data_IF_582458147377
#
_entry.id   IF_582458147377
#
_cell.length_a   1.000
_cell.length_b   1.000
_cell.length_c   1.000
_cell.angle_alpha   90.00
_cell.angle_beta   90.00
_cell.angle_gamma   90.00
#
_symmetry.space_group_name_H-M   'P 1'
#
loop_
_entity.id
_entity.type
_entity.pdbx_description
1 polymer ?
#
# COMPACT_ATOMS: atom_id res chain seq x y z
N UNK A 1 13.54 13.20 16.53
CA UNK A 1 12.46 12.83 16.20
C UNK A 1 12.39 11.54 17.09
N UNK A 2 10.76 11.50 17.89
CA UNK A 2 10.80 10.30 18.91
C UNK A 2 9.48 9.47 18.15
N UNK A 3 9.33 8.21 18.84
CA UNK A 3 9.10 7.00 17.86
C UNK A 3 7.32 7.12 18.14
N UNK A 4 6.91 8.03 18.52
CA UNK A 4 5.42 8.19 18.91
C UNK A 4 4.99 9.28 17.48
N UNK A 5 5.79 10.16 17.14
CA UNK A 5 5.44 10.82 15.95
C UNK A 5 5.86 9.96 14.48
N UNK A 6 5.90 9.25 14.32
CA UNK A 6 6.02 8.35 13.25
C UNK A 6 5.33 7.11 13.58
N UNK A 7 4.65 6.99 14.52
CA UNK A 7 3.90 6.17 14.45
C UNK A 7 2.48 6.54 13.97
N UNK A 8 2.06 8.11 14.56
CA UNK A 8 1.07 9.08 14.19
C UNK A 8 1.20 9.45 12.80
N UNK A 9 2.29 9.70 12.02
CA UNK A 9 2.76 9.70 10.47
C UNK A 9 2.42 8.54 9.94
N UNK A 10 2.18 7.24 9.96
CA UNK A 10 2.24 6.17 9.49
C UNK A 10 0.93 5.77 9.94
N UNK A 11 0.40 6.33 10.69
CA UNK A 11 -1.48 6.28 10.93
C UNK A 11 -2.01 7.23 10.32
N UNK A 12 -1.64 8.15 9.76
CA UNK A 12 -2.07 9.28 8.95
C UNK A 12 -2.07 8.54 7.44
N UNK A 13 -0.84 8.62 7.23
CA UNK A 13 -0.81 7.74 5.90
C UNK A 13 -0.95 6.68 5.39
N UNK A 14 -1.44 5.90 6.22
CA UNK A 14 -2.69 4.67 6.22
C UNK A 14 -4.36 5.37 6.05
N UNK A 15 -4.72 6.29 6.80
CA UNK A 15 -5.81 6.67 6.74
C UNK A 15 -5.60 7.37 5.29
N UNK A 16 -4.92 8.03 4.56
CA UNK A 16 -4.83 8.79 3.31
C UNK A 16 -4.87 8.04 2.17
N UNK A 17 -4.37 6.81 2.19
CA UNK A 17 -3.85 5.73 1.17
C UNK A 17 -5.06 4.87 1.36
N UNK A 18 -5.99 4.53 2.66
CA UNK A 18 -7.36 3.96 2.80
C UNK A 18 -8.19 5.06 2.21
N UNK A 19 -8.62 6.24 1.74
CA UNK A 19 -9.13 6.85 1.02
C UNK A 19 -9.08 7.30 -0.46
N UNK A 20 -8.24 6.99 -0.81
CA UNK A 20 -7.38 6.85 -2.20
C UNK A 20 -7.57 5.90 -3.07
N UNK A 21 -6.83 4.39 -2.52
CA UNK A 21 -6.98 3.51 -3.32
C UNK A 21 -8.34 3.06 -3.58
N UNK A 22 -9.11 3.35 -2.98
CA UNK A 22 -10.87 2.68 -3.90
C UNK A 22 -11.04 3.72 -4.79
N UNK A 23 -10.59 4.70 -5.11
CA UNK A 23 -11.14 5.89 -5.73
C UNK A 23 -9.99 5.75 -6.87
N UNK A 24 -9.14 4.71 -7.36
CA UNK A 24 -8.35 4.85 -8.10
C UNK A 24 -9.49 4.08 -9.77
N UNK A 25 -9.62 5.47 -10.82
CA UNK A 25 -10.89 5.08 -11.41
C UNK A 25 -11.02 4.27 -12.70
N UNK A 26 -9.44 4.00 -13.04
CA UNK A 26 -9.03 2.74 -14.00
C UNK A 26 -10.06 1.63 -14.00
N UNK A 27 -10.42 0.73 -14.97
CA UNK A 27 -11.37 -0.42 -14.70
C UNK A 27 -10.02 -1.44 -15.34
N UNK A 28 -9.11 -1.07 -15.34
CA UNK A 28 -8.17 -2.03 -15.41
C UNK A 28 -6.82 -1.70 -14.57
N UNK A 29 -5.91 -3.21 -14.26
CA UNK A 29 -4.95 -2.58 -14.01
C UNK A 29 -3.86 -1.33 -14.39
N UNK A 30 -3.64 -0.77 -13.07
CA UNK A 30 -2.62 0.58 -13.21
C UNK A 30 -1.22 0.29 -12.86
N UNK A 31 -0.45 1.28 -12.99
CA UNK A 31 1.17 0.82 -11.94
C UNK A 31 0.77 0.97 -10.13
N UNK A 32 0.09 1.68 -9.99
CA UNK A 32 -0.40 1.97 -8.68
C UNK A 32 -0.84 1.02 -8.03
N UNK A 33 -1.23 -0.33 -8.62
CA UNK A 33 -2.16 -1.04 -8.41
C UNK A 33 -1.14 -2.41 -8.22
N UNK A 34 0.28 -2.19 -8.86
CA UNK A 34 1.17 -3.24 -8.67
C UNK A 34 2.06 -2.36 -7.42
N UNK A 35 1.91 -1.00 -7.38
CA UNK A 35 2.58 -0.77 -6.26
C UNK A 35 2.15 -1.06 -4.46
N UNK A 36 1.07 -0.31 -4.67
CA UNK A 36 0.12 -1.52 -3.46
C UNK A 36 0.44 -3.25 -3.63
N UNK A 37 0.19 -3.83 -4.16
CA UNK A 37 0.40 -5.00 -4.05
C UNK A 37 2.06 -5.62 -3.48
N UNK A 38 2.83 -4.77 -3.73
CA UNK A 38 4.76 -5.09 -3.46
C UNK A 38 4.76 -4.59 -2.50
N UNK A 39 4.09 -2.78 -1.99
CA UNK A 39 3.83 -2.74 -0.32
C UNK A 39 3.34 -4.06 0.43
N UNK A 40 2.11 -4.28 -0.17
CA UNK A 40 1.08 -5.26 0.86
C UNK A 40 1.91 -6.74 1.35
N UNK A 41 3.01 -6.87 0.06
CA UNK A 41 4.02 -8.19 -0.15
C UNK A 41 5.14 -7.76 1.18
N UNK A 42 5.86 -6.70 1.08
CA UNK A 42 6.97 -6.15 1.84
C UNK A 42 6.50 -6.26 3.23
N UNK A 43 5.19 -5.63 3.49
CA UNK A 43 4.84 -5.42 4.61
C UNK A 43 4.44 -6.79 5.74
N UNK A 44 3.36 -8.13 4.85
CA UNK A 44 3.26 -9.06 5.50
C UNK A 44 4.53 -9.77 5.28
N UNK A 45 5.38 -9.89 5.02
CA UNK A 45 6.33 -11.01 4.35
C UNK A 45 6.41 -11.33 3.66
N UNK A 46 5.78 -11.65 2.61
CA UNK A 46 5.15 -12.04 1.25
C UNK A 46 6.70 -12.62 0.20
N UNK A 47 6.57 -13.50 -0.55
CA UNK A 47 7.48 -13.53 -1.60
C UNK A 47 6.90 -12.29 -2.30
N UNK A 48 7.99 -11.60 -3.15
CA UNK A 48 8.07 -10.46 -3.92
C UNK A 48 6.98 -11.30 -5.47
N UNK A 49 6.53 -10.67 -5.79
CA UNK A 49 5.28 -10.91 -6.88
C UNK A 49 6.06 -11.90 -8.00
N UNK A 50 5.47 -13.25 -8.46
CA UNK A 50 6.03 -14.02 -9.93
C UNK A 50 5.92 -12.81 -10.88
N UNK A 51 6.97 -12.86 -11.63
CA UNK A 51 7.26 -12.29 -13.09
C UNK A 51 6.07 -12.68 -13.85
N UNK A 52 5.15 -11.95 -14.67
CA UNK A 52 4.08 -11.93 -15.03
C UNK A 52 2.59 -12.33 -14.45
N UNK A 53 2.62 -12.36 -13.02
CA UNK A 53 1.50 -12.43 -12.19
C UNK A 53 0.74 -10.84 -12.14
N UNK A 54 -0.50 -10.38 -12.57
CA UNK A 54 -1.09 -9.33 -11.77
C UNK A 54 -1.30 -9.17 -10.39
N UNK A 55 -1.11 -7.86 -10.19
CA UNK A 55 -1.69 -7.41 -9.14
C UNK A 55 -2.72 -7.91 -8.04
N UNK A 56 -2.28 -7.82 -6.77
CA UNK A 56 -3.52 -9.08 -5.85
C UNK A 56 -3.67 -10.22 -6.28
N UNK A 57 -3.12 -10.53 -6.83
CA UNK A 57 -3.19 -12.22 -7.08
C UNK A 57 -2.40 -13.27 -6.14
N UNK A 58 -3.11 -13.90 -5.24
CA UNK A 58 -2.86 -15.12 -4.47
C UNK A 58 -2.21 -14.13 -2.95
N UNK A 59 -2.38 -12.84 -2.79
CA UNK A 59 -2.83 -12.08 -2.15
C UNK A 59 -4.55 -11.97 -1.64
N UNK A 60 -5.43 -11.84 -2.52
CA UNK A 60 -6.61 -12.09 -1.71
C UNK A 60 -7.01 -12.94 -2.89
N UNK A 61 -8.64 -13.62 -2.69
CA UNK A 61 -9.65 -14.72 -2.84
C UNK A 61 -10.17 -13.40 -4.58
N UNK A 62 -10.22 -14.46 -5.49
CA UNK A 62 -10.17 -13.75 -6.53
C UNK A 62 -12.21 -12.91 -6.53
N UNK A 63 -12.33 -11.98 -7.58
CA UNK A 63 -12.79 -11.18 -7.58
C UNK A 63 -12.28 -9.63 -8.64
N UNK A 64 -13.21 -8.93 -8.53
CA UNK A 64 -13.24 -7.55 -9.23
C UNK A 64 -11.70 -6.63 -9.03
N UNK A 65 -11.60 -5.98 -9.25
CA UNK A 65 -10.31 -5.01 -9.22
C UNK A 65 -10.58 -4.13 -8.23
N UNK A 66 -12.14 -3.58 -8.24
CA UNK A 66 -12.93 -2.79 -7.22
C UNK A 66 -12.83 -3.57 -6.05
N UNK A 67 -13.11 -4.62 -6.14
CA UNK A 67 -12.96 -5.35 -4.35
C UNK A 67 -11.56 -5.80 -4.00
N UNK A 68 -10.28 -5.96 -4.76
CA UNK A 68 -9.19 -6.04 -4.96
C UNK A 68 -8.57 -4.97 -3.82
N UNK A 69 -8.57 -3.83 -4.62
CA UNK A 69 -8.43 -2.41 -4.14
C UNK A 69 -9.31 -1.84 -2.56
N UNK A 70 -10.54 -2.93 -2.38
CA UNK A 70 -10.66 -2.46 -1.17
C UNK A 70 -10.48 -3.29 -0.09
N UNK A 71 -10.05 -4.11 -0.48
CA UNK A 71 -9.27 -5.24 0.46
C UNK A 71 -8.01 -5.02 0.81
N UNK A 72 -7.04 -4.35 -0.47
CA UNK A 72 -5.97 -3.83 0.12
C UNK A 72 -5.96 -2.68 1.01
N UNK A 73 -7.04 -1.41 0.59
CA UNK A 73 -7.20 -0.48 1.17
C UNK A 73 -7.11 -0.70 2.71
N UNK A 74 -8.20 -1.62 3.13
CA UNK A 74 -8.22 -2.25 4.70
C UNK A 74 -6.87 -2.72 5.11
N UNK A 75 -6.33 -3.66 4.13
CA UNK A 75 -4.92 -4.33 4.44
C UNK A 75 -3.98 -3.40 5.01
N UNK A 76 -3.82 -2.46 4.35
CA UNK A 76 -2.71 -1.52 4.67
C UNK A 76 -2.45 -0.26 5.45
N UNK A 77 -4.52 -0.55 5.95
CA UNK A 77 -4.86 0.41 7.20
C UNK A 77 -4.00 0.07 8.28
N UNK A 78 -4.05 -1.70 8.25
CA UNK A 78 -3.95 -2.29 9.88
C UNK A 78 -2.65 -2.52 9.58
N UNK A 79 -1.55 -2.62 8.44
CA UNK A 79 -0.11 -3.02 8.58
C UNK A 79 0.87 -1.93 8.31
N UNK A 80 0.63 -0.86 8.21
CA UNK A 80 1.35 0.39 8.27
C UNK A 80 1.46 1.46 9.93
N UNK A 81 0.75 1.10 10.56
CA UNK A 81 0.66 1.66 11.77
C UNK A 81 1.66 0.83 12.78
N UNK A 82 1.85 -0.87 12.34
CA UNK A 82 2.54 -1.67 12.87
C UNK A 82 4.02 -2.02 11.83
N UNK A 83 4.48 -0.77 11.36
CA UNK A 83 5.88 -1.13 10.60
C UNK A 83 7.01 -1.51 12.30
N UNK A 84 7.54 -2.23 11.97
CA UNK A 84 8.38 -2.94 13.57
C UNK A 84 9.98 -1.90 12.62
N UNK A 85 10.01 -1.44 11.82
CA UNK A 85 11.37 -1.07 11.58
C UNK A 85 11.59 0.64 12.03
N UNK A 86 12.91 0.65 12.45
CA UNK A 86 13.48 2.30 12.98
C UNK A 86 12.65 3.25 11.57
N UNK A 87 12.79 4.18 12.00
CA UNK A 87 13.15 5.48 11.46
C UNK A 87 13.16 5.81 10.48
N UNK A 88 12.24 6.09 8.78
CA UNK A 88 13.29 6.14 7.49
C UNK A 88 13.88 4.56 6.74
N UNK A 89 12.53 3.81 7.30
CA UNK A 89 12.79 2.36 6.96
C UNK A 89 12.29 2.28 5.55
N UNK A 90 12.94 1.24 4.71
CA UNK A 90 12.41 1.21 3.22
C UNK A 90 11.02 1.32 2.83
N UNK A 91 10.01 0.70 4.28
CA UNK A 91 8.60 0.78 4.63
C UNK A 91 8.19 2.27 4.15
N UNK A 92 8.79 2.93 5.06
CA UNK A 92 8.15 4.05 5.37
C UNK A 92 8.71 4.84 4.05
N UNK A 93 9.55 4.60 3.11
CA UNK A 93 9.68 5.38 1.38
C UNK A 93 8.93 4.74 1.20
N UNK A 94 8.32 3.81 0.69
CA UNK A 94 7.57 2.88 0.09
C UNK A 94 5.96 3.61 0.29
N UNK A 95 6.11 3.65 1.66
CA UNK A 95 4.48 4.39 1.91
C UNK A 95 4.67 5.67 1.23
N UNK A 96 5.60 6.26 1.49
CA UNK A 96 6.06 8.10 0.85
C UNK A 96 5.35 7.98 -0.62
N UNK A 97 6.12 6.66 -1.72
CA UNK A 97 6.34 6.50 -3.14
C UNK A 97 4.64 6.43 -3.29
N UNK A 98 3.64 5.60 -2.83
CA UNK A 98 2.83 5.26 -2.83
C UNK A 98 1.73 6.58 -2.73
N UNK A 99 1.78 7.30 -1.54
CA UNK A 99 1.15 8.34 -1.43
C UNK A 99 1.07 9.51 -2.74
N UNK A 100 2.37 9.33 -3.05
CA UNK A 100 2.62 10.58 -4.15
C UNK A 100 1.90 10.00 -5.53
N UNK A 101 2.00 9.08 -5.90
CA UNK A 101 1.50 8.11 -7.03
C UNK A 101 0.33 8.22 -6.70
N UNK A 102 -0.54 8.14 -5.97
CA UNK A 102 -1.60 7.95 -5.78
C UNK A 102 -2.44 9.64 -5.49
N UNK A 103 -1.99 10.61 -5.20
CA UNK A 103 -1.99 11.93 -4.79
C UNK A 103 -1.48 12.76 -6.29
N UNK A 104 -1.25 12.55 -6.69
CA UNK A 104 -0.19 13.29 -7.78
C UNK A 104 0.60 14.17 -7.22
N UNK A 105 1.14 13.89 -6.87
CA UNK A 105 2.27 14.52 -6.36
C UNK A 105 3.66 14.12 -6.53
N UNK A 106 4.21 15.52 -6.80
CA UNK A 106 5.75 15.25 -7.42
C UNK A 106 6.53 14.27 -6.61
N UNK A 107 7.46 13.50 -7.30
CA UNK A 107 8.29 12.56 -7.24
C UNK A 107 9.81 13.00 -6.88
#
# INVERSE_FOLDING_TARGET
>A
MDRKQFQEWRTQSARVLSSLIPKIASATLTPEDALIDDLIRSLSNLPARPSGRFPYSGIFPPGSLSESRNRASVLLTNLIPRIPEPIGSVHDQAVDDLLRALGNLPT
#
